data_IF_387762273608
#
_entry.id   IF_387762273608
#
_cell.length_a   1.000
_cell.length_b   1.000
_cell.length_c   1.000
_cell.angle_alpha   90.00
_cell.angle_beta   90.00
_cell.angle_gamma   90.00
#
_symmetry.space_group_name_H-M   'P 1'
#
loop_
_entity.id
_entity.type
_entity.pdbx_description
1 polymer ?
#
# COMPACT_ATOMS: atom_id res chain seq x y z
N UNK A 1 -18.20 -2.37 -10.87
CA UNK A 1 -17.55 -1.55 -11.36
C UNK A 1 -17.20 -1.88 -12.76
N UNK A 2 -17.11 -0.97 -13.44
CA UNK A 2 -16.27 -0.93 -15.02
C UNK A 2 -15.16 -0.93 -14.80
N UNK A 3 -14.57 -2.77 -15.53
CA UNK A 3 -12.77 -2.86 -15.18
C UNK A 3 -12.52 -1.84 -16.41
N UNK A 4 -12.39 -0.40 -16.11
CA UNK A 4 -11.29 0.03 -16.83
C UNK A 4 -9.92 -0.51 -16.96
N UNK A 5 -10.28 -0.79 -18.42
CA UNK A 5 -8.64 -1.69 -19.49
C UNK A 5 -7.90 -0.67 -19.63
N UNK A 6 -6.65 -0.71 -18.35
CA UNK A 6 -5.40 -0.02 -19.11
C UNK A 6 -4.96 -0.36 -20.68
N UNK A 7 -4.73 0.73 -21.24
CA UNK A 7 -4.61 0.29 -22.16
C UNK A 7 -2.68 0.35 -22.31
N UNK A 8 -2.08 0.01 -23.42
CA UNK A 8 -0.43 -0.06 -24.05
C UNK A 8 -0.10 1.30 -23.28
N UNK A 9 -0.20 2.28 -23.82
CA UNK A 9 0.01 3.56 -23.19
C UNK A 9 0.32 3.70 -21.51
N UNK A 10 -1.02 3.56 -21.00
CA UNK A 10 -1.18 3.43 -19.80
C UNK A 10 -0.15 3.07 -18.83
N UNK A 11 -0.08 1.47 -19.35
CA UNK A 11 1.10 0.70 -19.02
C UNK A 11 2.74 0.93 -19.15
N UNK A 12 2.79 1.42 -19.97
CA UNK A 12 4.54 1.97 -20.21
C UNK A 12 4.81 2.87 -19.21
N UNK A 13 3.40 4.16 -19.31
CA UNK A 13 3.67 5.64 -18.05
C UNK A 13 3.78 4.38 -16.79
N UNK A 14 2.72 3.75 -16.69
CA UNK A 14 2.77 2.92 -14.73
C UNK A 14 4.63 2.39 -14.39
N UNK A 15 5.10 1.84 -15.70
CA UNK A 15 6.50 1.09 -15.33
C UNK A 15 7.52 2.21 -14.96
N UNK A 16 7.48 3.67 -16.37
CA UNK A 16 8.68 4.35 -16.00
C UNK A 16 8.32 5.18 -14.74
N UNK A 17 6.95 5.60 -14.32
CA UNK A 17 7.02 6.16 -12.50
C UNK A 17 7.07 5.31 -11.75
N UNK A 18 6.57 4.06 -11.96
CA UNK A 18 7.12 2.76 -11.07
C UNK A 18 8.75 2.97 -9.97
N UNK A 19 9.36 2.95 -11.20
CA UNK A 19 10.81 2.49 -11.17
C UNK A 19 11.38 4.13 -10.98
N UNK A 20 10.40 4.94 -11.25
CA UNK A 20 11.45 6.48 -10.49
C UNK A 20 10.29 7.48 -10.40
N UNK A 21 9.85 8.05 -9.20
CA UNK A 21 8.92 8.95 -9.00
C UNK A 21 8.93 10.46 -9.08
N UNK A 22 10.36 10.36 -9.29
CA UNK A 22 11.09 12.10 -9.97
C UNK A 22 11.08 12.07 -11.38
N UNK A 23 10.85 11.05 -12.12
CA UNK A 23 10.65 11.61 -13.47
C UNK A 23 10.33 12.59 -14.18
N UNK A 24 10.92 13.04 -14.89
CA UNK A 24 10.14 14.66 -15.36
C UNK A 24 9.44 13.97 -16.29
N UNK A 25 7.90 14.01 -16.41
CA UNK A 25 6.81 14.08 -17.71
C UNK A 25 6.89 14.40 -18.99
N UNK A 26 8.07 15.25 -19.29
CA UNK A 26 8.73 15.79 -20.58
C UNK A 26 9.92 14.05 -21.08
N UNK A 27 10.50 13.74 -20.24
CA UNK A 27 11.02 12.48 -20.48
C UNK A 27 10.18 10.79 -20.73
N UNK A 28 9.26 11.19 -19.89
CA UNK A 28 7.96 9.91 -20.29
C UNK A 28 7.66 9.79 -21.71
N UNK A 29 6.99 11.66 -21.62
CA UNK A 29 6.37 11.50 -23.10
C UNK A 29 7.60 11.35 -24.22
N UNK A 30 8.91 11.85 -24.06
CA UNK A 30 9.74 11.13 -25.16
C UNK A 30 9.97 9.40 -25.22
N UNK A 31 9.92 8.81 -23.82
CA UNK A 31 9.96 7.39 -23.88
C UNK A 31 9.16 6.81 -24.79
N UNK A 32 7.70 7.43 -24.18
CA UNK A 32 6.38 6.86 -24.64
C UNK A 32 5.95 7.38 -26.30
N UNK A 33 7.05 8.01 -27.02
CA UNK A 33 6.46 8.78 -28.24
C UNK A 33 5.37 9.81 -27.90
N UNK A 34 4.78 10.82 -27.77
CA UNK A 34 3.90 11.27 -27.45
C UNK A 34 4.29 12.46 -26.68
N UNK A 35 3.07 13.40 -27.14
CA UNK A 35 3.12 14.45 -26.15
C UNK A 35 3.13 14.89 -24.82
N UNK A 36 3.71 16.23 -24.22
CA UNK A 36 3.92 16.16 -22.32
C UNK A 36 2.24 16.20 -22.58
N UNK A 37 1.73 17.25 -23.03
CA UNK A 37 -0.12 17.62 -22.94
C UNK A 37 -0.60 15.69 -22.43
N UNK A 38 -0.25 14.73 -23.54
CA UNK A 38 -1.17 13.37 -23.11
C UNK A 38 -0.13 12.87 -22.41
N UNK A 39 0.85 12.89 -21.90
CA UNK A 39 1.25 12.59 -20.44
C UNK A 39 0.49 12.90 -19.03
N UNK A 40 -0.04 14.47 -18.99
CA UNK A 40 -0.42 14.92 -18.57
C UNK A 40 -1.83 14.68 -18.19
N UNK A 41 -2.57 14.34 -19.70
CA UNK A 41 -4.05 13.84 -19.25
C UNK A 41 -4.04 12.59 -18.96
N UNK A 42 -3.06 11.45 -18.95
CA UNK A 42 -3.11 10.11 -18.89
C UNK A 42 -2.76 9.97 -17.63
N UNK A 43 -1.85 10.61 -16.81
CA UNK A 43 -1.69 11.06 -15.73
C UNK A 43 -2.77 11.39 -14.44
N UNK A 44 -3.32 12.12 -14.69
CA UNK A 44 -4.68 12.83 -14.52
C UNK A 44 -6.02 11.59 -14.45
N UNK A 45 -6.05 10.99 -15.95
CA UNK A 45 -6.65 9.84 -15.92
C UNK A 45 -6.60 8.74 -15.09
N UNK A 46 -5.62 7.91 -14.78
CA UNK A 46 -4.95 7.39 -13.80
C UNK A 46 -5.36 7.34 -12.39
N UNK A 47 -4.84 8.34 -12.14
CA UNK A 47 -5.16 9.43 -10.42
C UNK A 47 -6.89 9.35 -10.32
N UNK A 48 -7.79 9.64 -11.33
CA UNK A 48 -8.73 9.60 -11.37
C UNK A 48 -9.35 7.95 -11.33
N UNK A 49 -8.84 7.25 -11.89
CA UNK A 49 -9.12 5.99 -11.34
C UNK A 49 -8.63 5.59 -10.22
N UNK A 50 -8.03 6.27 -9.17
CA UNK A 50 -7.46 5.74 -8.22
C UNK A 50 -6.13 4.30 -8.13
N UNK A 51 -5.84 4.50 -9.54
CA UNK A 51 -4.32 4.02 -10.05
C UNK A 51 -3.33 4.13 -9.46
N UNK A 52 -2.81 5.67 -9.66
CA UNK A 52 -1.88 6.36 -9.05
C UNK A 52 -2.70 6.95 -7.88
N UNK A 53 -2.39 6.27 -6.87
CA UNK A 53 -2.46 7.27 -5.13
C UNK A 53 -1.96 9.15 -4.57
N UNK A 54 -0.55 8.65 -5.47
CA UNK A 54 0.22 9.85 -5.45
C UNK A 54 1.57 9.37 -5.33
N UNK A 55 2.89 10.17 -4.96
CA UNK A 55 4.09 10.06 -4.91
C UNK A 55 4.32 10.44 -3.17
N UNK A 56 5.36 9.81 -2.69
CA UNK A 56 6.21 10.33 -1.35
C UNK A 56 7.29 9.91 -1.21
N UNK A 57 7.77 10.21 -0.50
CA UNK A 57 9.31 9.82 -0.01
C UNK A 57 9.27 9.12 0.48
N UNK A 58 10.21 7.99 0.12
CA UNK A 58 10.04 6.76 1.38
C UNK A 58 11.05 7.21 2.40
N UNK A 59 10.96 7.41 3.73
CA UNK A 59 11.86 7.60 5.18
C UNK A 59 11.94 6.24 5.59
N UNK A 60 13.48 6.04 5.39
CA UNK A 60 13.29 4.81 6.76
C UNK A 60 13.26 5.26 8.63
N UNK A 61 12.18 4.45 9.15
CA UNK A 61 11.82 5.17 10.35
C UNK A 61 12.92 4.84 11.26
N UNK A 62 13.82 3.68 11.07
CA UNK A 62 15.01 3.21 12.09
C UNK A 62 16.00 4.63 12.37
N UNK A 63 16.44 5.32 10.95
CA UNK A 63 17.38 6.07 11.00
C UNK A 63 16.82 7.89 11.38
N UNK A 64 15.21 7.39 11.59
CA UNK A 64 14.83 8.53 12.14
C UNK A 64 14.45 8.53 13.78
N UNK A 65 15.02 7.06 14.65
CA UNK A 65 14.76 6.70 15.70
C UNK A 65 13.99 6.22 16.02
N UNK A 66 12.76 5.41 15.49
CA UNK A 66 11.54 4.48 15.55
C UNK A 66 12.20 3.44 15.62
N UNK A 67 13.18 2.69 16.39
CA UNK A 67 13.72 1.61 16.45
C UNK A 67 12.90 0.16 16.41
N UNK A 68 11.69 0.83 16.87
CA UNK A 68 10.50 -1.04 16.96
C UNK A 68 9.96 -1.31 15.98
N UNK A 69 9.95 -2.17 14.96
CA UNK A 69 8.72 -2.47 14.54
C UNK A 69 8.10 -3.52 15.14
N UNK A 70 6.37 -3.31 14.92
CA UNK A 70 5.74 -4.56 15.45
C UNK A 70 4.60 -4.42 14.07
N UNK A 71 4.33 -5.59 14.32
CA UNK A 71 2.97 -6.26 13.77
C UNK A 71 1.64 -6.74 14.79
N UNK A 72 0.22 -6.03 15.21
CA UNK A 72 -0.14 -6.38 15.99
C UNK A 72 -1.95 -6.97 15.77
N UNK A 73 -2.01 -8.27 15.93
CA UNK A 73 -3.41 -8.37 15.69
C UNK A 73 -4.11 -8.44 16.61
N UNK A 74 -5.40 -7.78 16.31
CA UNK A 74 -6.27 -7.25 17.14
C UNK A 74 -7.89 -8.17 16.92
N UNK A 75 -8.59 -8.50 17.93
CA UNK A 75 -9.69 -9.14 18.06
C UNK A 75 -10.91 -8.47 18.57
N UNK A 76 -11.98 -8.25 17.79
CA UNK A 76 -13.23 -6.94 18.50
C UNK A 76 -13.69 -7.65 19.61
N UNK A 77 -14.57 -6.81 20.73
CA UNK A 77 -15.30 -7.68 21.71
C UNK A 77 -16.45 -7.73 20.71
N UNK A 78 -17.36 -7.06 19.58
CA UNK A 78 -18.15 -6.71 19.22
C UNK A 78 -17.95 -6.07 17.73
N UNK A 79 -18.61 -7.70 16.81
CA UNK A 79 -17.97 -6.50 15.00
C UNK A 79 -18.89 -5.13 14.95
N UNK A 80 -19.87 -4.79 15.45
CA UNK A 80 -20.40 -3.49 15.27
C UNK A 80 -19.38 -2.68 15.71
N UNK A 81 -18.17 -2.67 16.10
CA UNK A 81 -17.27 -1.44 16.92
C UNK A 81 -16.15 -1.14 15.66
N UNK A 82 -16.19 -2.18 14.72
CA UNK A 82 -15.35 -1.91 13.82
C UNK A 82 -14.64 -0.83 13.03
N UNK A 83 -15.86 0.19 12.81
CA UNK A 83 -15.60 1.29 12.42
C UNK A 83 -15.00 2.68 13.27
N UNK A 84 -15.84 2.36 14.11
CA UNK A 84 -14.98 2.82 15.92
C UNK A 84 -13.78 3.29 15.97
N UNK A 85 -13.58 1.44 15.70
CA UNK A 85 -11.98 1.46 16.47
C UNK A 85 -10.82 1.76 15.43
N UNK A 86 -11.43 1.20 13.99
CA UNK A 86 -10.19 1.69 12.88
C UNK A 86 -10.18 3.53 12.46
N UNK A 87 -11.14 3.98 13.72
CA UNK A 87 -11.78 5.78 13.24
C UNK A 87 -10.53 6.04 14.95
N UNK A 88 -10.12 5.47 15.90
CA UNK A 88 -9.04 5.48 16.81
C UNK A 88 -7.72 5.45 15.97
N UNK A 89 -7.65 3.80 15.51
CA UNK A 89 -6.64 3.46 15.24
C UNK A 89 -5.63 4.84 14.38
N UNK A 90 -6.60 5.36 13.48
CA UNK A 90 -6.49 6.71 12.53
C UNK A 90 -5.63 7.85 13.40
N UNK A 91 -6.34 8.14 14.82
CA UNK A 91 -5.42 8.82 15.51
C UNK A 91 -4.32 8.89 15.92
N UNK A 92 -3.88 7.32 15.84
CA UNK A 92 -2.64 6.88 16.87
C UNK A 92 -1.33 7.04 15.52
N UNK A 93 -0.38 8.21 15.38
CA UNK A 93 0.49 8.72 14.43
C UNK A 93 1.17 7.38 14.27
N UNK A 94 1.42 6.58 15.04
CA UNK A 94 2.23 5.07 15.57
C UNK A 94 2.38 4.23 14.69
N UNK A 95 0.71 4.38 14.29
CA UNK A 95 -0.33 3.09 13.06
C UNK A 95 0.47 3.51 11.96
N UNK A 96 0.53 2.72 11.18
CA UNK A 96 0.76 3.11 9.45
C UNK A 96 0.24 2.36 8.89
N UNK A 97 -0.37 1.17 9.34
CA UNK A 97 -0.85 0.16 8.27
C UNK A 97 -1.97 -0.42 9.20
N UNK A 98 -3.39 -0.64 8.39
CA UNK A 98 -4.60 -1.48 9.37
C UNK A 98 -5.21 -1.79 8.31
N UNK A 99 -5.10 -3.67 8.26
CA UNK A 99 -5.94 -4.49 7.41
C UNK A 99 -7.04 -4.87 7.99
N UNK A 100 -8.13 -5.39 7.19
CA UNK A 100 -9.32 -5.82 7.89
C UNK A 100 -8.93 -7.32 7.09
N UNK A 101 -8.61 -8.13 8.06
CA UNK A 101 -8.10 -9.74 7.91
C UNK A 101 -9.42 -10.93 7.80
N UNK A 102 -8.77 -11.82 7.39
CA UNK A 102 -9.59 -13.25 7.43
C UNK A 102 -8.71 -13.91 8.55
N UNK A 103 -8.96 -14.85 9.13
CA UNK A 103 -8.36 -16.02 10.01
C UNK A 103 -8.50 -15.19 11.50
N UNK A 104 -7.21 -15.19 12.15
CA UNK A 104 -7.50 -15.59 13.49
C UNK A 104 -7.52 -14.07 14.16
N UNK A 105 -7.86 -12.94 13.54
CA UNK A 105 -8.10 -11.10 14.31
C UNK A 105 -8.62 -10.52 13.03
N UNK A 106 -9.53 -10.05 13.43
CA UNK A 106 -10.25 -9.34 12.58
C UNK A 106 -9.06 -7.76 11.89
N UNK A 107 -8.74 -7.57 12.74
CA UNK A 107 -7.93 -6.33 12.07
C UNK A 107 -6.68 -6.80 12.40
N UNK A 108 -5.38 -6.39 11.59
CA UNK A 108 -3.83 -6.66 11.51
C UNK A 108 -3.39 -5.33 11.07
N UNK A 109 -2.72 -4.49 12.34
CA UNK A 109 -1.79 -3.40 12.05
C UNK A 109 -0.48 -3.37 12.39
N UNK A 110 0.43 -2.41 11.89
CA UNK A 110 1.82 -2.17 11.58
C UNK A 110 2.17 -0.71 12.39
N UNK A 111 2.91 -0.93 13.15
CA UNK A 111 3.01 0.14 14.07
C UNK A 111 4.57 0.26 14.38
N UNK A 112 5.01 1.26 14.30
CA UNK A 112 6.46 1.98 14.79
C UNK A 112 6.89 2.89 15.81
N UNK A 113 7.32 2.29 16.96
CA UNK A 113 7.77 2.92 18.04
C UNK A 113 9.03 2.98 18.40
N UNK A 114 9.47 4.45 19.33
CA UNK A 114 10.71 4.89 19.28
C UNK A 114 11.68 3.43 19.91
N UNK A 115 10.96 2.77 20.78
CA UNK A 115 11.86 1.69 20.86
C UNK A 115 10.36 0.40 22.09
N UNK A 116 10.76 -0.71 22.68
CA UNK A 116 9.94 -1.32 23.23
C UNK A 116 9.46 -0.96 24.25
N UNK A 117 10.26 0.06 24.93
CA UNK A 117 8.93 0.95 25.93
C UNK A 117 8.29 1.66 25.26
N UNK A 118 8.14 2.43 24.63
CA UNK A 118 7.42 3.31 23.70
C UNK A 118 5.62 3.06 23.56
N UNK A 119 6.37 0.99 22.68
CA UNK A 119 5.46 0.53 22.15
C UNK A 119 4.51 -0.11 23.34
N UNK A 120 5.01 -0.37 24.60
CA UNK A 120 4.46 -0.75 25.10
C UNK A 120 3.43 0.24 25.86
N UNK A 121 3.64 1.06 25.84
CA UNK A 121 2.95 2.76 26.38
C UNK A 121 1.88 2.72 25.24
N UNK A 122 2.17 2.64 24.00
CA UNK A 122 1.03 2.62 22.95
C UNK A 122 0.02 1.76 23.42
N UNK A 123 0.38 0.34 23.22
CA UNK A 123 -0.61 -0.69 23.48
C UNK A 123 -1.27 -0.45 24.89
N UNK A 124 -1.04 -0.20 26.12
CA UNK A 124 -1.66 0.34 27.47
C UNK A 124 -2.64 1.58 27.11
N UNK A 125 -2.04 2.60 26.76
CA UNK A 125 -2.54 3.85 26.67
C UNK A 125 -3.59 3.97 25.31
N UNK A 126 -3.16 3.22 24.35
CA UNK A 126 -4.11 3.64 23.05
C UNK A 126 -4.72 2.91 22.53
N UNK A 127 -4.21 0.81 22.65
CA UNK A 127 -5.05 0.37 22.10
C UNK A 127 -5.88 -0.09 23.40
N UNK A 128 -5.49 -0.54 24.36
CA UNK A 128 -6.27 -1.23 25.40
C UNK A 128 -7.75 -0.38 25.71
N UNK A 129 -7.67 1.02 25.25
CA UNK A 129 -8.62 1.45 25.38
C UNK A 129 -9.59 1.44 24.35
N UNK A 130 -9.33 0.93 23.37
CA UNK A 130 -10.30 0.16 22.17
C UNK A 130 -11.48 -0.61 22.52
N UNK A 131 -11.16 -1.06 23.69
CA UNK A 131 -12.27 -2.21 24.17
C UNK A 131 -11.92 -3.71 22.92
N UNK A 132 -11.19 -3.87 23.06
CA UNK A 132 -10.64 -5.10 21.80
C UNK A 132 -10.69 -6.48 23.02
N UNK A 133 -11.37 -7.50 22.13
CA UNK A 133 -11.22 -9.01 23.31
C UNK A 133 -10.02 -9.60 23.40
N UNK A 134 -8.93 -9.29 22.50
CA UNK A 134 -8.03 -9.82 22.49
C UNK A 134 -6.79 -8.94 21.50
N UNK A 135 -5.21 -8.53 21.98
CA UNK A 135 -4.84 -8.33 20.67
C UNK A 135 -3.17 -9.20 21.00
N UNK A 136 -2.45 -9.17 20.05
CA UNK A 136 -1.33 -10.26 20.32
C UNK A 136 -0.33 -9.35 19.01
N UNK A 137 1.31 -9.29 20.14
CA UNK A 137 1.79 -8.31 18.99
C UNK A 137 2.91 -9.38 18.73
N UNK A 138 3.65 -8.93 17.73
CA UNK A 138 4.48 -9.68 16.62
C UNK A 138 5.94 -8.72 16.69
N UNK A 139 6.81 -8.30 17.08
CA UNK A 139 7.95 -7.94 17.26
C UNK A 139 8.56 -8.10 15.89
N UNK A 140 8.62 -7.43 14.75
CA UNK A 140 9.61 -7.47 13.21
C UNK A 140 11.11 -7.23 13.61
N UNK A 141 12.31 -7.94 13.35
CA UNK A 141 13.17 -7.40 13.45
C UNK A 141 14.13 -6.58 12.40
N UNK A 142 13.45 -6.94 11.21
CA UNK A 142 13.71 -6.38 9.68
C UNK A 142 12.84 -6.48 8.93
N UNK A 143 12.45 -5.86 7.98
CA UNK A 143 11.92 -6.08 7.00
C UNK A 143 13.33 -6.71 5.80
N UNK A 144 12.57 -8.02 5.38
CA UNK A 144 14.00 -8.81 4.81
C UNK A 144 13.31 -8.66 2.94
N UNK A 145 12.52 -8.32 2.94
CA UNK A 145 11.30 -7.71 1.76
C UNK A 145 10.72 -6.17 1.80
N UNK A 146 11.02 -5.32 1.50
CA UNK A 146 10.36 -3.96 1.63
C UNK A 146 10.07 -3.03 -0.11
N UNK A 147 9.27 -3.81 -0.68
CA UNK A 147 9.27 -2.98 -1.88
C UNK A 147 7.58 -2.84 -2.93
N UNK A 148 7.57 -2.50 -3.31
CA UNK A 148 5.82 -2.23 -4.20
C UNK A 148 6.32 -2.98 -5.35
N UNK A 149 5.15 -4.03 -5.58
CA UNK A 149 4.98 -4.48 -6.91
C UNK A 149 5.76 -4.28 -8.14
N UNK A 150 6.31 -5.23 -8.69
CA UNK A 150 7.12 -4.97 -10.04
C UNK A 150 5.75 -4.87 -11.26
N UNK A 151 5.85 -3.31 -11.65
CA UNK A 151 4.74 -3.10 -13.06
C UNK A 151 5.53 -3.69 -14.46
N UNK A 152 6.82 -4.30 -14.30
CA UNK A 152 7.36 -5.38 -15.12
C UNK A 152 6.39 -6.35 -15.55
N UNK A 153 6.84 -7.24 -14.82
CA UNK A 153 6.36 -8.64 -14.69
C UNK A 153 4.55 -8.94 -14.56
N UNK A 154 4.10 -7.24 -13.79
CA UNK A 154 3.04 -8.10 -13.68
C UNK A 154 2.25 -7.69 -15.18
N UNK A 155 2.67 -6.53 -15.91
CA UNK A 155 2.07 -6.18 -17.32
C UNK A 155 2.71 -7.50 -18.47
N UNK A 156 3.61 -7.77 -18.27
CA UNK A 156 4.00 -9.19 -19.55
C UNK A 156 3.57 -10.43 -18.83
N UNK A 157 3.04 -10.35 -17.88
CA UNK A 157 2.41 -11.67 -17.51
C UNK A 157 0.34 -11.74 -18.07
N UNK A 158 0.16 -10.52 -17.93
CA UNK A 158 -0.92 -10.30 -18.18
C UNK A 158 -1.53 -10.20 -20.09
N UNK A 159 0.05 -9.79 -20.90
CA UNK A 159 -0.10 -9.85 -22.40
C UNK A 159 0.02 -11.09 -22.65
N UNK A 160 0.58 -12.17 -21.75
CA UNK A 160 0.74 -13.76 -21.95
C UNK A 160 -0.60 -14.47 -21.90
N UNK A 161 -1.26 -14.31 -20.88
CA UNK A 161 -2.54 -14.92 -21.04
C UNK A 161 -3.71 -14.25 -21.68
N UNK A 162 -4.08 -13.25 -22.17
CA UNK A 162 -4.47 -12.50 -23.87
C UNK A 162 -4.55 -13.45 -24.95
N UNK A 163 -2.94 -13.44 -24.91
CA UNK A 163 -2.30 -14.21 -25.96
C UNK A 163 -2.87 -16.26 -25.97
N UNK A 164 -2.99 -16.49 -25.07
CA UNK A 164 -3.43 -18.10 -24.98
C UNK A 164 -5.32 -17.91 -25.43
N UNK A 165 -5.73 -17.05 -24.26
CA UNK A 165 -7.52 -17.16 -24.76
C UNK A 165 -7.76 -16.73 -25.95
N UNK A 166 -7.08 -16.13 -26.91
CA UNK A 166 -7.30 -15.53 -28.31
C UNK A 166 -6.77 -17.06 -29.37
N UNK A 167 -6.15 -18.26 -28.88
CA UNK A 167 -5.81 -19.23 -29.38
C UNK A 167 -7.01 -20.55 -29.45
N UNK A 168 -8.01 -20.82 -28.88
CA UNK A 168 -8.41 -21.53 -28.58
C UNK A 168 -9.97 -21.71 -29.31
N UNK A 169 -10.22 -20.74 -30.12
CA UNK A 169 -11.60 -20.23 -31.56
C UNK A 169 -10.98 -20.44 -32.66
N UNK A 170 -10.50 -21.81 -32.91
CA UNK A 170 -10.41 -22.48 -34.24
C UNK A 170 -10.42 -23.89 -34.21
#
# INVERSE_FOLDING_TARGET
MANQKLDKLDKQILKLIADDARIPFLEVARACNVSGAAIHQRIQKLTNMGILKGSQFIIDPEKIGYETCAYIGLNLKNPESFDKVVAKLKEIPEVVECHYTTGNYDLFIKIYALNNHHLLNIIHDKLQPLGLARSESIISFHAAIDRQLSMNEIFENSEISESSENSEDF
#
